data_IF_888739345790
#
_entry.id   IF_888739345790
#
_cell.length_a   1.000
_cell.length_b   1.000
_cell.length_c   1.000
_cell.angle_alpha   90.00
_cell.angle_beta   90.00
_cell.angle_gamma   90.00
#
_symmetry.space_group_name_H-M   'P 1'
#
loop_
_entity.id
_entity.type
_entity.pdbx_description
1 polymer ?
#
# COMPACT_ATOMS: atom_id res chain seq x y z
N UNK A 1 1.23 1.71 8.62
CA UNK A 1 0.62 0.95 8.17
C UNK A 1 -0.31 1.74 6.86
N UNK A 2 -0.30 1.23 6.00
CA UNK A 2 -0.76 1.92 4.47
C UNK A 2 -1.91 1.34 4.28
N UNK A 3 -2.93 0.81 5.15
CA UNK A 3 -4.36 0.13 4.40
C UNK A 3 -4.94 -0.45 5.61
N UNK A 4 -5.99 -1.13 5.76
CA UNK A 4 -6.82 -2.26 6.88
C UNK A 4 -6.76 -3.59 5.72
N UNK A 5 -6.27 -4.34 6.56
CA UNK A 5 -6.41 -5.62 5.87
C UNK A 5 -7.57 -6.55 6.35
N UNK A 6 -8.19 -7.11 6.05
CA UNK A 6 -9.34 -7.95 6.06
C UNK A 6 -9.57 -9.75 5.47
N UNK A 7 -9.89 -10.73 6.48
CA UNK A 7 -10.07 -11.87 5.74
C UNK A 7 -10.92 -12.29 4.14
N UNK A 8 -10.22 -13.38 3.57
CA UNK A 8 -10.99 -13.36 2.21
C UNK A 8 -11.90 -14.00 1.84
N UNK A 9 -13.03 -12.94 1.24
CA UNK A 9 -14.10 -13.66 1.52
C UNK A 9 -15.33 -13.04 2.07
N UNK A 10 -14.38 -12.62 3.17
CA UNK A 10 -15.58 -12.11 4.69
C UNK A 10 -15.83 -10.96 3.82
N UNK A 11 -17.46 -10.75 3.73
CA UNK A 11 -18.04 -9.34 3.18
C UNK A 11 -17.93 -8.75 4.49
N UNK A 12 -18.91 -8.86 5.04
CA UNK A 12 -18.98 -8.06 6.63
C UNK A 12 -17.66 -6.94 7.14
N UNK A 13 -16.46 -8.34 6.80
CA UNK A 13 -15.30 -7.67 7.24
C UNK A 13 -15.09 -6.02 6.42
N UNK A 14 -15.15 -6.69 5.20
CA UNK A 14 -14.50 -5.31 4.18
C UNK A 14 -15.87 -4.16 4.12
N UNK A 15 -17.49 -4.32 4.53
CA UNK A 15 -18.22 -3.74 4.48
C UNK A 15 -18.06 -2.32 6.55
N UNK A 16 -17.19 -2.92 6.79
CA UNK A 16 -17.00 -2.85 8.21
C UNK A 16 -15.94 -1.90 8.66
N UNK A 17 -14.74 -2.09 7.14
CA UNK A 17 -13.31 -1.73 7.46
C UNK A 17 -13.93 -0.10 6.28
N UNK A 18 -14.51 -0.70 5.78
CA UNK A 18 -15.03 0.87 4.78
C UNK A 18 -15.70 1.66 5.02
N UNK A 19 -16.94 1.16 5.78
CA UNK A 19 -17.48 2.27 6.63
C UNK A 19 -16.66 2.99 7.71
N UNK A 20 -16.03 2.67 8.71
CA UNK A 20 -14.78 3.10 9.69
C UNK A 20 -13.99 4.05 8.44
N UNK A 21 -13.29 3.92 7.55
CA UNK A 21 -13.05 5.22 6.76
C UNK A 21 -13.81 5.85 6.18
N UNK A 22 -15.04 5.53 5.69
CA UNK A 22 -15.87 6.52 5.42
C UNK A 22 -16.22 7.67 6.81
N UNK A 23 -16.45 7.21 7.73
CA UNK A 23 -16.80 8.20 9.46
C UNK A 23 -15.32 8.68 9.75
N UNK A 24 -14.23 7.63 10.07
CA UNK A 24 -12.96 8.43 10.22
C UNK A 24 -12.19 9.45 9.27
N UNK A 25 -12.33 10.50 8.99
CA UNK A 25 -11.64 11.24 8.23
C UNK A 25 -10.19 10.92 8.53
N UNK A 26 -9.73 11.61 9.64
CA UNK A 26 -8.40 11.28 10.19
C UNK A 26 -7.56 10.08 10.18
N UNK A 27 -8.15 8.71 10.24
CA UNK A 27 -7.66 7.48 10.15
C UNK A 27 -7.44 7.50 8.25
N UNK A 28 -8.65 7.57 8.04
CA UNK A 28 -8.68 7.65 5.81
C UNK A 28 -7.62 8.66 5.55
N UNK A 29 -7.50 10.01 5.83
CA UNK A 29 -6.28 10.89 5.47
C UNK A 29 -4.78 10.38 5.93
N UNK A 30 -4.80 9.79 6.93
CA UNK A 30 -3.75 9.10 7.25
C UNK A 30 -2.77 7.84 6.86
N UNK A 31 -4.11 7.09 6.38
CA UNK A 31 -3.59 5.79 5.70
C UNK A 31 -3.46 6.08 4.48
N UNK A 32 -3.99 7.27 3.63
CA UNK A 32 -4.07 7.75 2.19
C UNK A 32 -2.63 8.37 1.93
N UNK A 33 -2.06 8.86 2.92
CA UNK A 33 -0.60 9.81 2.81
C UNK A 33 0.62 8.90 2.95
N UNK A 34 0.25 7.42 3.34
CA UNK A 34 1.46 6.44 3.95
C UNK A 34 1.19 5.65 2.61
N UNK A 35 0.41 5.15 2.29
CA UNK A 35 -0.27 4.43 0.71
C UNK A 35 0.72 5.16 -0.24
N UNK A 36 0.29 6.34 -0.11
CA UNK A 36 0.87 7.56 -1.63
C UNK A 36 2.39 6.92 -1.22
N UNK A 37 3.03 7.17 -0.26
CA UNK A 37 4.61 7.27 -0.10
C UNK A 37 5.07 6.20 -0.10
N UNK A 38 4.17 4.77 0.53
CA UNK A 38 5.02 3.38 -0.01
C UNK A 38 4.89 3.28 -1.94
N UNK A 39 3.50 3.51 -2.23
CA UNK A 39 3.77 3.29 -3.82
C UNK A 39 4.92 4.07 -4.46
N UNK A 40 4.93 5.01 -4.29
CA UNK A 40 6.07 6.30 -4.68
C UNK A 40 7.62 5.49 -4.55
N UNK A 41 7.66 5.18 -2.92
CA UNK A 41 9.11 4.41 -2.93
C UNK A 41 9.08 3.26 -3.15
N UNK A 42 8.19 2.60 -3.04
CA UNK A 42 8.78 1.19 -3.15
C UNK A 42 8.30 0.11 -4.58
N UNK A 43 7.14 0.99 -4.98
CA UNK A 43 6.41 0.38 -6.43
C UNK A 43 6.41 1.05 -7.31
N UNK A 44 7.57 1.78 -7.46
CA UNK A 44 7.76 2.63 -8.67
C UNK A 44 8.64 1.92 -9.91
N UNK A 45 7.90 2.19 -11.22
CA UNK A 45 8.87 2.11 -12.10
C UNK A 45 10.48 2.61 -11.64
N UNK A 46 10.85 3.57 -11.62
CA UNK A 46 12.14 4.09 -11.14
C UNK A 46 12.65 3.03 -10.13
N UNK A 47 12.00 2.47 -9.05
CA UNK A 47 12.48 1.57 -7.65
C UNK A 47 13.16 0.49 -8.37
N UNK A 48 11.94 0.03 -9.10
CA UNK A 48 11.86 -1.57 -9.82
C UNK A 48 13.08 -1.79 -10.71
N UNK A 49 13.25 -0.51 -11.46
CA UNK A 49 14.23 -0.70 -12.79
C UNK A 49 16.04 -0.61 -11.73
N UNK A 50 15.81 0.07 -11.03
CA UNK A 50 16.70 0.24 -9.78
C UNK A 50 17.32 -0.70 -9.39
N UNK A 51 16.61 -1.65 -8.68
CA UNK A 51 16.17 -3.16 -8.28
C UNK A 51 17.11 -3.94 -9.22
N UNK A 52 15.92 -3.87 -10.10
CA UNK A 52 16.87 -5.05 -11.80
C UNK A 52 18.06 -4.89 -11.50
N UNK A 53 18.42 -3.18 -12.26
CA UNK A 53 19.78 -3.42 -12.77
C UNK A 53 20.83 -3.85 -11.54
N UNK A 54 20.61 -3.47 -10.51
CA UNK A 54 21.34 -3.85 -9.50
C UNK A 54 21.50 -5.81 -9.09
N UNK A 55 20.68 -6.41 -9.52
CA UNK A 55 21.14 -7.17 -9.30
C UNK A 55 21.55 -8.05 -10.72
N UNK A 56 21.52 -7.32 -11.88
CA UNK A 56 22.14 -7.52 -13.19
C UNK A 56 23.48 -7.72 -12.98
N UNK A 57 23.80 -6.15 -12.64
CA UNK A 57 25.38 -5.77 -12.26
C UNK A 57 26.26 -6.79 -11.23
N UNK A 58 25.61 -7.54 -10.54
CA UNK A 58 26.06 -8.56 -9.75
C UNK A 58 26.05 -9.87 -10.12
N UNK A 59 25.62 -10.02 -11.83
CA UNK A 59 26.06 -11.21 -12.23
C UNK A 59 27.32 -11.25 -13.46
N UNK A 60 28.13 -9.79 -13.56
CA UNK A 60 29.37 -10.20 -14.07
C UNK A 60 30.35 -9.75 -13.56
#
# INVERSE_FOLDING_TARGET
ENGLLVPPGNVDALAAAAARLLEDLALRTRLGVVARETARRDYSPAAEIKANLEIYRGLV
#
